data_IF_350892790718
#
_entry.id   IF_350892790718
#
_cell.length_a   1.000
_cell.length_b   1.000
_cell.length_c   1.000
_cell.angle_alpha   90.00
_cell.angle_beta   90.00
_cell.angle_gamma   90.00
#
_symmetry.space_group_name_H-M   'P 1'
#
loop_
_entity.id
_entity.type
_entity.pdbx_description
1 polymer ?
#
# COMPACT_ATOMS: atom_id res chain seq x y z
N UNK A 1 -3.55 0.01 14.87
CA UNK A 1 -2.31 -0.23 14.19
C UNK A 1 -2.80 -1.47 13.07
N UNK A 2 -2.59 -1.10 11.83
CA UNK A 2 -3.09 -2.33 10.98
C UNK A 2 -1.95 -2.98 10.30
N UNK A 3 -1.95 -4.31 10.15
CA UNK A 3 -1.05 -5.18 8.84
C UNK A 3 -1.21 -4.89 8.08
N UNK A 4 -0.60 -5.23 7.05
CA UNK A 4 -0.39 -5.69 5.38
C UNK A 4 -1.69 -6.62 5.39
N UNK A 5 -1.95 -8.02 6.11
CA UNK A 5 -2.22 -9.08 6.18
C UNK A 5 -4.05 -8.09 6.40
N UNK A 6 -4.20 -7.45 7.32
CA UNK A 6 -5.79 -7.01 7.75
C UNK A 6 -6.17 -6.19 7.01
N UNK A 7 -5.36 -5.06 6.03
CA UNK A 7 -5.48 -4.57 5.01
C UNK A 7 -6.25 -4.93 3.92
N UNK A 8 -5.25 -6.27 3.49
CA UNK A 8 -5.53 -6.20 2.06
C UNK A 8 -6.97 -7.70 2.45
N UNK A 9 -7.31 -8.34 3.67
CA UNK A 9 -8.57 -8.64 4.13
C UNK A 9 -9.59 -7.45 4.03
N UNK A 10 -9.55 -6.24 4.66
CA UNK A 10 -10.43 -5.56 4.13
C UNK A 10 -10.87 -5.22 3.13
N UNK A 11 -10.05 -4.49 2.28
CA UNK A 11 -10.16 -4.20 1.05
C UNK A 11 -10.54 -5.45 0.28
N UNK A 12 -10.51 -6.95 0.22
CA UNK A 12 -10.65 -8.09 -0.72
C UNK A 12 -9.86 -8.48 -1.93
N UNK A 13 -8.84 -7.45 -1.68
CA UNK A 13 -7.53 -7.41 -2.67
C UNK A 13 -7.13 -8.21 -2.74
N UNK A 14 -5.96 -8.28 -4.35
CA UNK A 14 -4.82 -9.57 -4.14
C UNK A 14 -3.34 -8.80 -3.61
N UNK A 15 -2.56 -9.44 -2.67
CA UNK A 15 -1.16 -9.21 -2.36
C UNK A 15 -0.34 -9.37 -3.45
N UNK A 16 0.22 -8.23 -4.56
CA UNK A 16 1.62 -8.56 -4.96
C UNK A 16 2.78 -8.33 -4.44
N UNK A 17 3.69 -9.42 -4.56
CA UNK A 17 5.01 -8.93 -3.88
C UNK A 17 5.19 -8.93 -2.48
N UNK A 18 4.10 -8.91 -1.89
CA UNK A 18 4.27 -8.66 -0.58
C UNK A 18 3.93 -9.70 0.55
N UNK A 19 4.39 -11.07 -0.01
CA UNK A 19 4.18 -12.54 0.63
C UNK A 19 5.23 -12.55 1.58
N UNK A 20 6.28 -11.85 1.91
CA UNK A 20 7.29 -11.97 3.10
C UNK A 20 6.76 -10.73 4.27
N UNK A 21 6.20 -9.88 3.97
CA UNK A 21 6.10 -9.04 4.61
C UNK A 21 4.29 -8.64 5.08
N UNK A 22 4.13 -9.44 5.08
CA UNK A 22 2.42 -9.72 5.48
C UNK A 22 2.08 -9.09 6.89
N UNK A 23 3.22 -9.15 7.76
CA UNK A 23 2.98 -8.85 9.34
C UNK A 23 3.44 -7.41 9.23
N UNK A 24 3.96 -6.61 8.23
CA UNK A 24 4.26 -5.32 8.51
C UNK A 24 3.39 -4.54 8.83
N UNK A 25 3.34 -3.64 9.72
CA UNK A 25 2.73 -2.50 10.10
C UNK A 25 2.49 -1.50 9.95
N UNK A 26 1.37 -1.00 9.05
CA UNK A 26 0.94 0.45 8.39
C UNK A 26 -0.01 1.13 10.07
N UNK A 27 0.65 2.01 9.96
CA UNK A 27 0.13 3.33 11.05
C UNK A 27 -0.72 4.64 10.36
N UNK A 28 -0.21 5.01 9.34
CA UNK A 28 -0.05 6.03 8.67
C UNK A 28 -1.09 5.87 6.54
N UNK A 29 -1.68 6.30 6.07
CA UNK A 29 -2.04 6.39 4.97
C UNK A 29 -1.98 8.01 4.35
N UNK A 30 -1.65 7.75 2.94
CA UNK A 30 -1.48 8.54 1.89
C UNK A 30 -2.17 8.51 0.64
N UNK A 31 -2.43 9.56 0.38
CA UNK A 31 -3.43 9.77 -1.54
C UNK A 31 -2.71 10.28 -2.57
N UNK A 32 -1.43 11.05 -1.95
CA UNK A 32 -0.24 11.33 -3.16
C UNK A 32 0.43 10.74 -2.65
N UNK A 33 1.37 10.16 -3.39
CA UNK A 33 2.88 9.33 -3.27
C UNK A 33 3.93 10.62 -2.70
N UNK A 34 3.75 11.40 -3.44
CA UNK A 34 4.82 12.51 -2.39
C UNK A 34 4.92 12.47 -1.06
N UNK A 35 4.05 12.61 -0.70
CA UNK A 35 3.55 12.44 1.05
C UNK A 35 3.91 11.58 1.56
N UNK A 36 4.15 10.14 0.86
CA UNK A 36 4.46 9.00 2.00
C UNK A 36 6.26 9.21 2.51
N UNK A 37 5.73 9.23 3.92
CA UNK A 37 7.05 9.61 4.25
C UNK A 37 8.35 8.79 5.19
N UNK A 38 7.70 7.44 4.54
CA UNK A 38 8.59 6.31 5.38
C UNK A 38 7.38 4.52 5.21
N UNK A 39 8.44 3.57 5.67
CA UNK A 39 7.70 2.00 5.14
C UNK A 39 6.76 2.17 5.93
N UNK A 40 5.79 2.55 7.03
CA UNK A 40 4.62 2.44 7.81
C UNK A 40 3.63 3.27 7.34
N UNK A 41 3.86 4.05 6.14
CA UNK A 41 2.53 4.90 5.45
C UNK A 41 2.24 4.07 4.06
N UNK A 42 0.83 3.68 4.34
CA UNK A 42 0.48 3.24 2.87
C UNK A 42 0.01 4.03 1.90
N UNK A 43 0.27 3.65 0.92
CA UNK A 43 -0.29 4.98 -0.45
C UNK A 43 -1.86 4.49 -1.26
N UNK A 44 -2.40 5.27 -1.17
CA UNK A 44 -3.63 4.34 -2.07
C UNK A 44 -3.85 5.54 -3.44
N UNK A 45 -3.47 4.48 -4.41
CA UNK A 45 -4.05 5.06 -6.11
C UNK A 45 -5.40 4.78 -6.35
N UNK A 46 -6.50 5.80 -6.27
CA UNK A 46 -7.99 5.86 -6.85
C UNK A 46 -7.79 5.02 -8.78
N UNK A 47 -6.15 5.83 -9.38
CA UNK A 47 -6.07 5.40 -10.84
C UNK A 47 -5.12 4.49 -10.81
N UNK A 48 -5.47 3.59 -11.77
CA UNK A 48 -4.60 2.33 -12.32
C UNK A 48 -3.03 3.13 -12.64
N UNK A 49 -3.11 4.14 -13.38
CA UNK A 49 -1.98 5.08 -14.60
C UNK A 49 -1.50 5.39 -12.83
N UNK A 50 -1.53 6.36 -12.07
CA UNK A 50 -0.92 6.55 -10.79
C UNK A 50 0.47 5.59 -10.38
N UNK A 51 -0.36 4.43 -10.66
CA UNK A 51 1.15 3.46 -10.18
C UNK A 51 1.76 2.83 -11.11
N UNK A 52 1.38 2.52 -12.83
CA UNK A 52 2.42 2.64 -13.99
C UNK A 52 3.36 3.65 -13.67
N UNK A 53 2.64 4.99 -13.56
CA UNK A 53 3.58 5.92 -14.44
C UNK A 53 4.89 6.46 -13.29
N UNK A 54 4.58 6.14 -11.37
CA UNK A 54 5.31 6.51 -10.34
C UNK A 54 6.24 5.16 -10.23
N UNK A 55 5.88 4.33 -10.62
CA UNK A 55 6.44 2.97 -9.68
C UNK A 55 7.02 1.93 -10.77
N UNK A 56 6.71 2.26 -12.11
CA UNK A 56 7.78 1.62 -13.16
C UNK A 56 6.66 0.14 -13.74
N UNK A 57 5.89 -0.17 -13.68
CA UNK A 57 5.38 -1.52 -13.91
C UNK A 57 4.17 -1.54 -15.12
#
# INVERSE_FOLDING_TARGET
MLTIEKIYHIIGGELKDAHNSKSNEINDFETKYKFVKNKKTAYFSPNKETWTKKLGR
#
